data_IF_229855751179
#
_entry.id   IF_229855751179
#
_cell.length_a   1.000
_cell.length_b   1.000
_cell.length_c   1.000
_cell.angle_alpha   90.00
_cell.angle_beta   90.00
_cell.angle_gamma   90.00
#
_symmetry.space_group_name_H-M   'P 1'
#
loop_
_entity.id
_entity.type
_entity.pdbx_description
1 polymer ?
#
# COMPACT_ATOMS: atom_id res chain seq x y z
N UNK A 1 -28.66 -10.51 -18.49
CA UNK A 1 -28.99 -11.06 -17.27
C UNK A 1 -29.72 -12.11 -18.10
N UNK A 2 -29.25 -13.25 -16.94
CA UNK A 2 -29.61 -14.31 -16.92
C UNK A 2 -31.33 -15.37 -17.09
N UNK A 3 -32.18 -14.35 -16.94
CA UNK A 3 -33.50 -14.70 -16.73
C UNK A 3 -33.97 -14.37 -18.12
N UNK A 4 -33.64 -14.39 -18.92
CA UNK A 4 -33.77 -14.05 -20.30
C UNK A 4 -33.35 -15.26 -21.33
N UNK A 5 -32.16 -16.10 -20.76
CA UNK A 5 -32.49 -17.14 -21.54
C UNK A 5 -33.44 -18.32 -21.17
N UNK A 6 -33.61 -18.23 -19.51
CA UNK A 6 -35.13 -18.99 -19.39
C UNK A 6 -35.69 -19.41 -19.77
N UNK A 7 -36.71 -17.42 -20.29
CA UNK A 7 -37.90 -17.17 -21.08
C UNK A 7 -38.14 -17.53 -22.57
N UNK A 8 -37.11 -17.88 -22.73
CA UNK A 8 -37.00 -18.45 -24.30
C UNK A 8 -37.26 -20.00 -24.28
N UNK A 9 -37.75 -20.86 -22.78
CA UNK A 9 -38.06 -22.02 -23.31
C UNK A 9 -39.97 -21.73 -23.27
N UNK A 10 -40.85 -22.01 -24.20
CA UNK A 10 -42.16 -21.67 -24.17
C UNK A 10 -43.01 -22.51 -22.82
N UNK A 11 -42.08 -23.27 -22.11
CA UNK A 11 -42.69 -24.14 -20.94
C UNK A 11 -42.67 -23.31 -19.50
N UNK A 12 -41.46 -22.37 -19.61
CA UNK A 12 -41.19 -21.42 -18.22
C UNK A 12 -42.20 -20.31 -18.34
N UNK A 13 -42.72 -19.97 -17.13
CA UNK A 13 -43.08 -18.95 -16.88
C UNK A 13 -42.40 -18.00 -15.64
N UNK A 14 -42.53 -16.93 -16.16
CA UNK A 14 -41.57 -15.67 -15.39
C UNK A 14 -41.66 -16.02 -13.45
N UNK A 15 -41.93 -16.39 -13.29
CA UNK A 15 -42.19 -17.02 -11.34
C UNK A 15 -41.22 -17.97 -11.58
N UNK A 16 -41.80 -19.02 -12.34
CA UNK A 16 -40.59 -20.86 -12.68
C UNK A 16 -39.45 -20.20 -12.57
N UNK A 17 -39.15 -19.45 -13.73
CA UNK A 17 -37.35 -18.74 -14.38
C UNK A 17 -37.40 -18.26 -12.81
N UNK A 18 -37.24 -17.39 -12.02
CA UNK A 18 -36.79 -16.67 -11.06
C UNK A 18 -36.75 -17.79 -10.12
N UNK A 19 -37.29 -18.38 -9.97
CA UNK A 19 -36.81 -20.10 -8.94
C UNK A 19 -35.65 -20.69 -9.89
N UNK A 20 -35.44 -21.20 -11.02
CA UNK A 20 -34.93 -21.82 -11.65
C UNK A 20 -33.23 -20.52 -11.45
N UNK A 21 -33.49 -19.59 -11.33
CA UNK A 21 -32.08 -18.48 -11.57
C UNK A 21 -31.69 -18.64 -9.70
N UNK A 22 -32.80 -18.72 -9.01
CA UNK A 22 -32.34 -18.82 -7.81
C UNK A 22 -31.53 -20.25 -7.17
N UNK A 23 -31.88 -21.50 -7.84
CA UNK A 23 -31.91 -22.40 -7.65
C UNK A 23 -30.56 -22.69 -8.66
N UNK A 24 -30.00 -22.04 -10.04
CA UNK A 24 -28.91 -22.05 -10.58
C UNK A 24 -27.49 -21.08 -10.06
N UNK A 25 -28.16 -19.95 -8.92
CA UNK A 25 -27.33 -19.09 -8.58
C UNK A 25 -27.58 -19.15 -7.25
N UNK A 26 -27.96 -19.91 -6.24
CA UNK A 26 -27.48 -19.45 -4.82
C UNK A 26 -26.77 -18.69 -3.98
N UNK A 27 -27.08 -17.93 -3.08
CA UNK A 27 -26.27 -16.63 -2.74
C UNK A 27 -25.38 -17.55 -1.67
N UNK A 28 -24.37 -17.45 -2.59
CA UNK A 28 -22.62 -17.64 -1.69
C UNK A 28 -22.52 -16.30 -0.60
N UNK A 29 -22.06 -16.84 0.44
CA UNK A 29 -21.64 -16.45 1.80
C UNK A 29 -20.10 -15.57 1.32
N UNK A 30 -19.85 -15.76 0.77
CA UNK A 30 -18.55 -14.87 0.44
C UNK A 30 -18.25 -14.40 -1.06
N UNK A 31 -17.69 -12.90 -1.05
CA UNK A 31 -17.60 -12.80 -2.59
C UNK A 31 -16.12 -12.99 -2.97
N UNK A 32 -15.60 -13.35 -3.86
CA UNK A 32 -14.26 -13.29 -4.38
C UNK A 32 -14.35 -11.76 -4.74
N UNK A 33 -13.04 -11.68 -5.05
CA UNK A 33 -12.40 -9.87 -5.40
C UNK A 33 -13.01 -8.90 -3.96
N UNK A 34 -13.11 -9.36 -3.02
CA UNK A 34 -13.08 -8.48 -1.81
C UNK A 34 -12.33 -7.25 -1.88
N UNK A 35 -10.81 -7.58 -2.03
CA UNK A 35 -9.47 -6.78 -1.71
C UNK A 35 -9.38 -6.44 -2.88
N UNK A 36 -9.01 -4.67 -3.11
CA UNK A 36 -8.24 -4.37 -3.69
C UNK A 36 -7.10 -4.27 -4.78
N UNK A 37 -6.81 -5.21 -4.91
CA UNK A 37 -5.20 -5.39 -5.90
C UNK A 37 -4.82 -3.75 -5.66
N UNK A 38 -5.54 -3.25 -7.22
CA UNK A 38 -4.84 -1.66 -7.01
C UNK A 38 -5.71 -1.13 -7.78
N UNK A 39 -5.95 0.07 -7.15
CA UNK A 39 -7.29 1.26 -6.91
C UNK A 39 -7.05 1.35 -8.63
N UNK A 40 -8.56 0.98 -9.43
CA UNK A 40 -8.73 1.42 -10.52
C UNK A 40 -7.30 1.39 -11.20
N UNK A 41 -7.01 2.82 -12.82
CA UNK A 41 -5.64 2.83 -13.77
C UNK A 41 -4.86 2.80 -13.05
N UNK A 42 -4.08 3.33 -11.61
CA UNK A 42 -3.20 3.22 -10.85
C UNK A 42 -2.15 2.40 -11.43
N UNK A 43 -0.87 2.95 -11.52
CA UNK A 43 0.14 2.09 -12.39
C UNK A 43 1.37 2.45 -11.16
N UNK A 44 2.19 1.60 -11.20
CA UNK A 44 3.67 1.68 -11.05
C UNK A 44 4.67 2.91 -11.27
N UNK A 45 4.26 2.86 -12.28
CA UNK A 45 4.64 3.62 -13.02
C UNK A 45 4.20 5.72 -13.68
N UNK A 46 2.99 5.91 -13.03
CA UNK A 46 2.05 7.04 -13.39
C UNK A 46 2.43 8.10 -12.27
N UNK A 47 3.22 7.81 -11.46
CA UNK A 47 4.26 9.00 -10.63
C UNK A 47 3.35 9.46 -9.48
N UNK A 48 2.12 8.57 -8.81
CA UNK A 48 1.39 8.65 -8.00
C UNK A 48 2.38 8.49 -6.49
N UNK A 49 3.42 9.17 -6.20
CA UNK A 49 4.35 8.41 -5.30
C UNK A 49 3.79 8.33 -3.88
N UNK A 50 2.52 9.15 -3.85
CA UNK A 50 2.19 9.22 -2.48
C UNK A 50 1.30 7.97 -2.01
N UNK A 51 0.10 7.12 -2.90
CA UNK A 51 -0.11 6.00 -3.56
C UNK A 51 1.00 4.56 -2.98
N UNK A 52 1.87 4.25 -3.93
CA UNK A 52 2.36 3.58 -3.94
C UNK A 52 3.59 3.44 -2.58
N UNK A 53 4.06 4.84 -1.74
CA UNK A 53 4.96 5.13 -0.42
C UNK A 53 4.00 4.61 0.51
N UNK A 54 2.76 4.75 0.57
CA UNK A 54 1.85 4.01 1.84
C UNK A 54 1.68 2.70 1.31
N UNK A 55 1.47 2.37 0.28
CA UNK A 55 1.07 0.92 0.01
C UNK A 55 2.48 0.03 0.25
N UNK A 56 3.49 0.27 -0.02
CA UNK A 56 5.19 -0.13 0.45
C UNK A 56 5.18 0.07 1.80
N UNK A 57 4.86 1.03 3.12
CA UNK A 57 4.88 1.07 3.85
C UNK A 57 3.85 0.28 4.51
N UNK A 58 3.00 -0.52 4.21
CA UNK A 58 2.01 -1.33 5.17
C UNK A 58 2.39 -2.75 4.50
N UNK A 59 3.29 -3.07 3.66
CA UNK A 59 3.74 -4.54 3.53
C UNK A 59 5.00 -4.38 4.23
N UNK A 60 5.67 -3.42 4.24
CA UNK A 60 6.76 -3.61 5.24
C UNK A 60 6.60 -3.43 6.79
N UNK A 61 6.64 -4.06 7.50
CA UNK A 61 6.28 -4.11 8.92
C UNK A 61 7.11 -3.36 9.68
N UNK A 62 8.47 -3.09 9.14
CA UNK A 62 9.84 -2.55 9.51
C UNK A 62 9.73 -1.20 10.24
N UNK A 63 10.97 -1.19 10.83
CA UNK A 63 11.23 0.39 11.62
C UNK A 63 10.73 1.46 10.44
N UNK A 64 11.45 0.88 9.53
CA UNK A 64 11.40 2.46 8.23
C UNK A 64 10.16 2.75 7.64
N UNK A 65 8.90 1.77 7.69
CA UNK A 65 7.80 2.25 6.81
C UNK A 65 7.03 3.41 8.12
N UNK A 66 7.05 2.19 9.61
CA UNK A 66 6.78 3.25 10.51
C UNK A 66 7.59 4.97 10.50
N UNK A 67 8.30 4.89 11.12
CA UNK A 67 9.52 6.27 10.68
C UNK A 67 8.89 7.05 9.30
N UNK A 68 8.91 6.42 8.37
CA UNK A 68 8.25 7.50 7.71
C UNK A 68 6.88 7.93 7.31
N UNK A 69 5.86 7.06 7.66
CA UNK A 69 4.36 7.35 7.83
C UNK A 69 5.00 8.31 8.98
N UNK A 70 5.37 8.12 10.10
CA UNK A 70 5.40 9.62 11.29
C UNK A 70 6.22 10.42 10.49
N UNK A 71 7.15 10.46 9.85
CA UNK A 71 7.68 11.80 8.85
C UNK A 71 6.97 12.28 7.94
N UNK A 72 5.92 11.46 7.62
CA UNK A 72 4.65 12.51 6.35
C UNK A 72 5.72 11.94 5.22
N UNK A 73 6.55 10.79 5.16
CA UNK A 73 7.63 10.71 3.67
C UNK A 73 8.28 11.88 3.14
N UNK A 74 8.80 12.73 4.31
CA UNK A 74 9.57 13.62 4.17
C UNK A 74 11.12 13.56 5.20
N UNK A 75 12.19 13.54 4.21
CA UNK A 75 13.67 13.43 5.04
C UNK A 75 13.65 14.09 6.54
N UNK A 76 14.34 13.88 7.40
CA UNK A 76 14.38 14.35 8.48
C UNK A 76 15.51 15.13 8.83
N UNK A 77 16.06 14.59 7.47
CA UNK A 77 17.75 16.17 7.53
C UNK A 77 17.29 16.91 6.38
N UNK A 78 16.99 16.86 5.45
CA UNK A 78 17.22 18.23 4.32
C UNK A 78 15.73 18.64 4.33
N UNK A 79 14.42 18.32 5.18
CA UNK A 79 12.94 18.00 4.73
C UNK A 79 12.22 17.89 3.40
N UNK A 80 13.00 17.44 2.11
CA UNK A 80 12.50 17.20 0.93
C UNK A 80 11.84 15.73 1.35
N UNK A 81 10.96 15.66 0.14
CA UNK A 81 9.87 14.32 -0.15
C UNK A 81 10.85 13.20 -0.41
N UNK A 82 11.01 12.45 -0.04
CA UNK A 82 11.22 10.70 -0.40
C UNK A 82 10.41 10.57 -1.87
N UNK A 83 11.67 10.21 -2.83
CA UNK A 83 11.11 9.86 -4.40
C UNK A 83 10.91 8.31 -4.59
N UNK A 84 10.55 7.58 -5.67
CA UNK A 84 10.06 5.95 -5.26
C UNK A 84 11.37 5.46 -5.51
N UNK A 85 12.60 6.00 -6.06
CA UNK A 85 14.04 5.27 -6.69
C UNK A 85 15.22 5.84 -5.76
N UNK A 86 15.04 6.88 -5.07
CA UNK A 86 15.73 6.92 -3.49
C UNK A 86 15.68 5.33 -2.55
N UNK A 87 16.60 5.35 -2.63
CA UNK A 87 17.24 4.43 -1.29
C UNK A 87 17.23 5.80 0.07
N UNK A 88 15.64 5.10 0.83
CA UNK A 88 15.83 5.38 2.49
C UNK A 88 16.58 4.63 3.26
N UNK A 89 17.16 5.48 4.69
CA UNK A 89 17.97 4.62 5.54
C UNK A 89 17.40 5.16 6.70
N UNK A 90 17.63 4.53 7.80
CA UNK A 90 17.16 4.87 9.65
C UNK A 90 18.60 5.40 9.91
N UNK A 91 18.38 6.52 10.49
CA UNK A 91 19.76 7.13 11.27
C UNK A 91 19.39 6.87 12.74
N UNK A 92 19.90 7.08 13.16
CA UNK A 92 19.47 6.82 15.13
C UNK A 92 20.00 8.02 15.32
N UNK A 93 19.26 9.02 15.85
CA UNK A 93 19.36 10.16 16.23
C UNK A 93 20.62 10.32 17.85
N UNK A 94 20.27 9.71 18.56
CA UNK A 94 20.91 9.56 19.94
C UNK A 94 22.30 8.42 19.60
N UNK A 95 22.62 8.54 18.55
CA UNK A 95 23.65 7.31 18.05
C UNK A 95 23.73 5.97 19.29
N UNK A 96 22.66 5.96 19.96
CA UNK A 96 22.19 4.45 20.71
C UNK A 96 22.09 3.72 20.29
N UNK A 97 22.65 2.44 19.58
CA UNK A 97 22.23 1.66 18.25
C UNK A 97 21.18 0.39 19.48
N UNK A 98 21.22 0.86 20.98
CA UNK A 98 20.31 -0.70 21.85
C UNK A 98 19.21 0.62 21.97
N UNK A 99 18.81 1.55 21.73
CA UNK A 99 17.00 2.48 21.69
C UNK A 99 16.47 2.11 20.36
N UNK A 100 15.90 1.33 20.36
CA UNK A 100 15.57 1.01 18.57
C UNK A 100 13.86 1.25 19.14
N UNK A 101 13.58 1.99 20.12
CA UNK A 101 12.18 2.81 19.85
C UNK A 101 11.69 3.73 18.79
N UNK A 102 10.98 3.98 18.17
CA UNK A 102 10.30 4.61 16.96
C UNK A 102 10.84 5.97 17.07
N UNK A 103 10.81 6.47 17.95
CA UNK A 103 10.98 8.43 18.47
C UNK A 103 12.27 8.49 18.33
N UNK A 104 13.19 7.03 18.20
CA UNK A 104 15.01 7.47 18.11
C UNK A 104 15.36 7.64 16.67
N UNK A 105 14.75 7.09 15.89
CA UNK A 105 14.76 7.19 14.05
C UNK A 105 14.73 7.29 13.51
N UNK A 106 15.21 7.96 12.27
CA UNK A 106 15.14 8.99 11.56
C UNK A 106 15.16 8.40 10.32
N UNK A 107 14.51 8.58 9.19
CA UNK A 107 14.50 8.35 7.62
C UNK A 107 15.07 9.66 7.29
N UNK A 108 16.07 9.30 6.52
CA UNK A 108 16.96 10.30 5.50
C UNK A 108 17.29 9.57 4.12
N UNK A 109 17.54 10.53 3.42
CA UNK A 109 18.15 9.91 2.05
C UNK A 109 19.46 9.50 2.50
N UNK A 110 19.87 8.42 1.54
CA UNK A 110 20.98 7.83 1.34
C UNK A 110 22.46 8.78 1.33
N UNK A 111 21.74 9.80 0.30
CA UNK A 111 23.09 10.96 -0.25
C UNK A 111 23.16 12.14 1.63
N UNK A 112 22.03 12.04 2.47
CA UNK A 112 22.06 12.82 3.41
C UNK A 112 22.69 11.98 4.46
N UNK A 113 22.66 10.95 4.79
CA UNK A 113 23.20 10.19 5.34
C UNK A 113 24.68 10.33 5.01
N UNK A 114 25.32 10.48 4.05
CA UNK A 114 27.12 10.34 3.70
C UNK A 114 27.21 11.39 4.29
N UNK A 115 26.21 12.42 3.93
CA UNK A 115 26.92 14.14 4.61
C UNK A 115 26.91 14.02 5.78
N UNK A 116 25.76 13.45 6.63
CA UNK A 116 25.86 13.50 8.18
C UNK A 116 27.22 12.98 8.80
N UNK A 117 27.43 11.46 8.03
CA UNK A 117 28.75 10.86 8.55
C UNK A 117 30.00 11.16 7.94
N UNK A 118 29.84 12.05 7.13
CA UNK A 118 31.39 12.34 6.29
C UNK A 118 31.33 14.12 7.05
N UNK A 119 30.79 15.07 7.88
CA UNK A 119 31.02 15.41 8.79
C UNK A 119 31.27 15.42 10.14
N UNK A 120 31.59 13.85 10.08
CA UNK A 120 32.03 13.86 11.68
C UNK A 120 33.11 12.88 11.20
N UNK A 121 33.76 12.92 9.87
CA UNK A 121 35.71 12.12 9.86
C UNK A 121 36.30 13.51 9.66
N UNK A 122 36.06 14.59 10.18
CA UNK A 122 37.05 15.75 10.65
C UNK A 122 37.35 16.03 12.00
N UNK A 123 37.81 15.31 12.77
CA UNK A 123 38.23 15.65 14.31
C UNK A 123 39.20 14.68 15.13
#
# INVERSE_FOLDING_TARGET
MTYKVFLKEKKVNRQMDANLVKKAFPPVPYSENKHINVRGDYSPFNGDLVYWSKRQSKLDNGATSRTLIRQKHTCGYCGLKFIDEEKIQLHHINRNHSNSRANNLLAVHESCQNYIHRCKSES
#
